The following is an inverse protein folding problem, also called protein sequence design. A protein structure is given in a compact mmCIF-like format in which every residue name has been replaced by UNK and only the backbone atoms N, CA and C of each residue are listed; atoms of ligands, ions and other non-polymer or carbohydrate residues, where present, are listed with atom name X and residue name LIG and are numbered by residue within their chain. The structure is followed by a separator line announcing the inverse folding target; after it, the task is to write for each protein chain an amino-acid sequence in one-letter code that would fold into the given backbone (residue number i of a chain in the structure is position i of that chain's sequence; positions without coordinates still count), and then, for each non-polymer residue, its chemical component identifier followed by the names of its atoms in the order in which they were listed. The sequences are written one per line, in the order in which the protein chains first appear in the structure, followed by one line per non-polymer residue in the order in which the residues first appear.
data_IF_703175331496
#
_entry.id   IF_703175331496
#
_cell.length_a   1.000
_cell.length_b   1.000
_cell.length_c   1.000
_cell.angle_alpha   90.00
_cell.angle_beta   90.00
_cell.angle_gamma   90.00
#
_symmetry.space_group_name_H-M   'P 1'
#
loop_
_entity.id
_entity.type
_entity.pdbx_description
1 polymer ?
#
# COMPACT_ATOMS: atom_id res chain seq x y z
N UNK A 1 3.17 -6.18 -14.52
CA UNK A 1 2.69 -5.51 -12.96
C UNK A 1 1.90 -4.16 -13.64
N UNK A 2 2.36 -3.38 -14.28
CA UNK A 2 2.23 -1.97 -14.46
C UNK A 2 1.10 -1.28 -14.55
N UNK A 3 -0.06 -2.30 -15.44
CA UNK A 3 -2.08 -1.97 -15.34
C UNK A 3 -2.16 -1.85 -13.91
N UNK A 4 -1.55 -2.75 -12.64
CA UNK A 4 -2.40 -3.08 -11.94
C UNK A 4 -1.65 -1.79 -10.61
N UNK A 5 -0.77 -1.82 -10.86
CA UNK A 5 0.45 -0.35 -10.25
C UNK A 5 -0.16 0.99 -10.52
N UNK A 6 -0.54 1.16 -12.05
CA UNK A 6 -1.53 2.27 -12.14
C UNK A 6 -2.74 2.28 -11.57
N UNK A 7 -3.19 1.33 -11.61
CA UNK A 7 -4.89 1.33 -10.66
C UNK A 7 -4.55 2.04 -9.35
N UNK A 8 -3.58 1.20 -8.54
CA UNK A 8 -3.62 0.93 -6.72
C UNK A 8 -2.78 2.60 -6.55
N UNK A 9 -2.35 3.17 -7.62
CA UNK A 9 -2.44 4.32 -7.83
C UNK A 9 -3.54 5.77 -7.57
N UNK A 10 -4.07 5.22 -8.76
CA UNK A 10 -5.40 5.97 -8.66
C UNK A 10 -6.04 5.84 -7.91
N UNK A 11 -6.41 4.59 -7.07
CA UNK A 11 -6.86 4.43 -6.04
C UNK A 11 -6.46 5.06 -4.38
N UNK A 12 -4.90 4.90 -4.47
CA UNK A 12 -4.52 5.59 -3.39
C UNK A 12 -4.61 7.27 -3.50
N UNK A 13 -4.61 7.84 -4.78
CA UNK A 13 -5.13 9.11 -4.68
C UNK A 13 -6.45 9.72 -4.57
N UNK A 14 -7.39 8.60 -4.90
CA UNK A 14 -8.98 8.61 -4.53
C UNK A 14 -9.12 8.49 -2.37
N UNK A 15 -8.60 7.57 -2.24
CA UNK A 15 -8.32 7.40 -0.61
C UNK A 15 -8.05 9.09 -0.05
N UNK A 16 -7.14 9.61 -0.41
CA UNK A 16 -5.93 10.59 0.25
C UNK A 16 -6.93 12.03 -0.11
N UNK A 17 -7.06 12.21 -1.09
CA UNK A 17 -8.82 13.22 -1.40
C UNK A 17 -9.77 13.01 -1.10
N UNK A 18 -10.58 11.60 -0.75
CA UNK A 18 -11.64 11.86 0.01
C UNK A 18 -11.77 11.33 1.81
N UNK A 19 -10.40 11.18 1.80
CA UNK A 19 -10.13 10.89 3.42
C UNK A 19 -9.25 12.16 4.17
N UNK A 20 -8.72 13.63 3.74
CA UNK A 20 -7.79 14.43 3.51
C UNK A 20 -8.03 14.92 4.90
N UNK A 21 -9.27 14.92 5.23
CA UNK A 21 -9.52 15.61 6.94
C UNK A 21 -9.38 14.74 8.31
N UNK A 22 -9.10 13.22 7.89
CA UNK A 22 -8.82 12.09 9.12
C UNK A 22 -7.81 12.90 9.75
N UNK A 23 -8.55 12.82 11.19
CA UNK A 23 -7.33 13.31 12.40
C UNK A 23 -6.43 12.02 12.83
N UNK A 24 -5.54 12.24 12.81
CA UNK A 24 -4.03 11.64 13.01
C UNK A 24 -4.08 10.88 14.39
N UNK A 25 -3.56 9.52 14.19
CA UNK A 25 -3.42 8.69 15.16
C UNK A 25 -4.37 7.64 15.13
N UNK A 26 -5.47 8.28 14.31
CA UNK A 26 -6.62 7.30 13.91
C UNK A 26 -6.94 6.17 13.38
N UNK A 27 -7.78 4.81 13.55
CA UNK A 27 -7.51 3.31 12.97
C UNK A 27 -7.08 3.81 11.23
N UNK A 28 -7.88 5.09 11.30
CA UNK A 28 -8.34 5.21 9.91
C UNK A 28 -7.18 6.01 9.38
N UNK A 29 -6.12 6.74 10.06
CA UNK A 29 -4.72 7.31 9.55
C UNK A 29 -4.15 6.20 9.83
N UNK A 30 -4.07 5.59 10.71
CA UNK A 30 -2.91 3.85 10.43
C UNK A 30 -3.11 3.70 8.75
N UNK A 31 -4.38 3.26 8.85
CA UNK A 31 -5.19 2.29 7.46
C UNK A 31 -4.50 2.94 6.39
N UNK A 32 -4.78 4.61 5.96
CA UNK A 32 -4.12 4.89 5.18
C UNK A 32 -2.76 5.24 4.84
N UNK A 33 -2.22 5.48 5.99
CA UNK A 33 -0.92 5.13 6.25
C UNK A 33 -0.20 4.04 5.71
N UNK A 34 -0.21 2.84 5.81
CA UNK A 34 0.09 1.28 5.69
C UNK A 34 -0.61 1.56 4.35
N UNK A 35 -1.55 1.45 4.16
CA UNK A 35 -2.24 1.30 2.44
C UNK A 35 -0.96 2.28 1.19
N UNK A 36 -0.83 3.06 2.02
CA UNK A 36 0.48 4.54 1.14
C UNK A 36 1.55 3.85 1.41
N UNK A 37 2.27 2.90 2.45
CA UNK A 37 3.48 2.38 2.37
C UNK A 37 3.23 0.79 1.25
N UNK A 38 2.05 0.40 1.57
CA UNK A 38 2.08 -1.10 0.58
C UNK A 38 2.23 -0.68 -0.94
N UNK A 39 1.72 0.62 -1.24
CA UNK A 39 1.51 0.70 -2.61
C UNK A 39 3.20 1.40 -2.94
N UNK A 40 3.67 1.97 -2.26
CA UNK A 40 5.56 2.94 -2.56
C UNK A 40 6.26 1.41 -2.44
N UNK A 41 6.15 0.21 -1.70
CA UNK A 41 6.51 -0.90 -1.60
C UNK A 41 6.48 -1.69 -3.02
N UNK A 42 5.31 -1.74 -3.66
CA UNK A 42 4.85 -2.23 -4.76
C UNK A 42 5.43 -1.67 -5.94
N UNK A 43 5.67 -0.42 -6.08
CA UNK A 43 6.14 0.26 -6.97
C UNK A 43 7.71 0.28 -6.93
N UNK A 44 8.18 -0.36 -6.28
CA UNK A 44 9.88 -0.41 -6.29
C UNK A 44 10.50 -0.79 -7.35
N UNK A 45 11.50 0.03 -8.08
CA UNK A 45 12.11 -0.39 -9.81
C UNK A 45 12.91 -1.55 -9.53
N UNK A 46 13.16 -2.07 -8.58
CA UNK A 46 13.98 -3.00 -8.01
C UNK A 46 13.33 -4.78 -8.39
N UNK A 47 12.25 -4.21 -8.41
CA UNK A 47 11.12 -5.77 -8.25
C UNK A 47 11.03 -5.96 -10.40
N UNK A 48 10.70 -4.39 -11.05
CA UNK A 48 11.26 -4.65 -12.12
C UNK A 48 12.40 -5.19 -12.85
N UNK A 49 13.39 -4.22 -12.01
CA UNK A 49 14.64 -4.93 -12.33
C UNK A 49 15.01 -6.45 -12.32
N UNK A 50 14.83 -6.66 -11.67
CA UNK A 50 15.17 -8.13 -10.74
C UNK A 50 14.18 -9.27 -12.33
N UNK A 51 13.07 -8.63 -12.60
CA UNK A 51 12.16 -9.66 -13.16
C UNK A 51 12.97 -9.52 -14.93
N UNK A 52 13.42 -8.38 -15.10
CA UNK A 52 14.33 -7.99 -16.05
C UNK A 52 15.47 -9.11 -16.73
N UNK A 53 15.95 -8.96 -15.25
CA UNK A 53 17.84 -9.69 -15.44
C UNK A 53 17.38 -10.76 -15.02
N UNK A 54 16.24 -11.40 -14.66
CA UNK A 54 15.95 -13.15 -15.06
C UNK A 54 16.76 -13.67 -13.58
N UNK A 55 17.09 -12.84 -12.55
CA UNK A 55 17.58 -13.53 -11.55
C UNK A 55 16.25 -13.46 -10.72
N UNK A 56 15.81 -14.59 -9.85
CA UNK A 56 14.85 -14.33 -8.20
C UNK A 56 13.60 -14.00 -8.91
N UNK A 57 13.45 -14.53 -10.20
CA UNK A 57 12.00 -13.70 -10.98
C UNK A 57 10.66 -14.41 -10.17
N UNK A 58 10.66 -15.45 -9.54
CA UNK A 58 9.53 -15.74 -8.71
C UNK A 58 9.48 -14.52 -7.38
N UNK A 59 10.36 -14.50 -6.88
CA UNK A 59 10.55 -13.63 -5.77
C UNK A 59 10.30 -12.28 -6.05
N UNK A 60 10.63 -11.67 -7.33
CA UNK A 60 10.17 -9.90 -7.52
C UNK A 60 8.73 -10.05 -7.58
N UNK A 61 8.27 -11.57 -8.40
CA UNK A 61 6.59 -11.50 -8.92
C UNK A 61 5.58 -11.63 -7.81
N UNK A 62 6.09 -12.54 -6.92
CA UNK A 62 5.42 -12.64 -5.17
C UNK A 62 5.24 -11.61 -4.03
N UNK A 63 6.74 -10.91 -4.46
CA UNK A 63 6.74 -9.30 -3.56
C UNK A 63 6.04 -7.83 -4.31
N UNK A 64 5.81 -8.63 -5.05
CA UNK A 64 4.50 -7.14 -5.86
C UNK A 64 3.16 -7.32 -5.53
N UNK A 65 3.42 -9.19 -5.89
CA UNK A 65 1.87 -9.41 -5.69
C UNK A 65 1.10 -9.06 -4.54
N UNK A 66 2.31 -9.84 -3.44
CA UNK A 66 1.94 -9.67 -1.83
C UNK A 66 1.69 -8.13 -1.58
N UNK A 67 2.48 -7.56 -1.91
CA UNK A 67 1.77 -6.11 -1.20
C UNK A 67 1.12 -5.02 -2.24
N UNK A 68 0.68 -5.59 -3.99
CA UNK A 68 -0.94 -4.72 -4.14
C UNK A 68 -2.31 -5.84 -3.44
N UNK A 69 -1.82 -6.95 -3.32
CA UNK A 69 -2.80 -7.61 -2.53
C UNK A 69 -3.09 -6.98 -1.51
N UNK A 70 -2.24 -6.51 -0.17
CA UNK A 70 -2.41 -5.94 1.18
C UNK A 70 -2.98 -4.47 0.85
N UNK A 71 -2.10 -3.93 -0.39
CA UNK A 71 -3.28 -2.62 -0.30
C UNK A 71 -4.41 -2.80 -0.68
N UNK A 72 -5.01 -3.57 -1.31
CA UNK A 72 -6.16 -3.97 -2.17
C UNK A 72 -7.18 -4.05 -0.62
N UNK A 73 -6.83 -4.77 -0.29
CA UNK A 73 -7.90 -5.30 1.02
C UNK A 73 -7.82 -4.05 2.32
N UNK A 74 -6.76 -3.44 2.08
CA UNK A 74 -6.87 -2.39 2.53
C UNK A 74 -7.71 -1.12 2.36
N UNK A 75 -7.35 -1.38 1.00
CA UNK A 75 -8.17 -0.29 0.35
C UNK A 75 -10.03 -0.28 0.41
N UNK A 76 -9.98 -1.46 0.47
CA UNK A 76 -11.68 -2.43 0.53
C UNK A 76 -12.30 -2.37 1.69
N UNK A 77 -11.46 -2.12 3.19
CA UNK A 77 -11.59 -1.65 4.26
C UNK A 77 -11.99 -0.79 4.23
N UNK A 78 -11.22 0.24 3.92
CA UNK A 78 -10.96 1.50 4.08
C UNK A 78 -12.13 2.21 3.56
N UNK A 79 -12.87 1.98 2.54
CA UNK A 79 -13.96 2.28 1.75
C UNK A 79 -15.37 1.79 2.37
N UNK A 80 -15.51 0.51 3.10
CA UNK A 80 -16.62 0.10 3.57
C UNK A 80 -16.33 0.83 5.39
N UNK A 81 -15.48 1.62 5.72
CA UNK A 81 -15.69 1.74 7.39
C UNK A 81 -15.15 0.89 8.20
N UNK A 82 -14.68 -0.57 7.92
CA UNK A 82 -14.46 -1.62 8.53
C UNK A 82 -13.05 -2.02 8.62
N UNK A 83 -12.19 -1.24 9.27
CA UNK A 83 -10.30 -1.69 8.89
C UNK A 83 -10.41 -2.51 10.08
N UNK A 84 -10.10 -4.05 9.94
CA UNK A 84 -9.60 -4.89 10.38
C UNK A 84 -8.36 -4.84 11.03
N UNK A 85 -8.16 -4.30 12.07
CA UNK A 85 -6.90 -3.66 13.06
C UNK A 85 -5.86 -5.12 13.16
N UNK A 86 -6.59 -6.19 13.17
CA UNK A 86 -5.20 -7.36 13.74
C UNK A 86 -4.79 -7.29 12.29
N UNK A 87 -5.74 -7.17 11.07
CA UNK A 87 -4.58 -7.30 10.09
C UNK A 87 -3.75 -6.42 9.56
N UNK A 88 -4.11 -4.89 10.18
CA UNK A 88 -3.60 -3.93 9.80
C UNK A 88 -2.20 -4.13 10.72
N UNK A 89 -2.28 -4.42 11.89
CA UNK A 89 -1.42 -4.64 12.81
C UNK A 89 -0.17 -5.61 12.10
N UNK A 90 -0.76 -6.97 11.74
CA UNK A 90 0.36 -7.57 11.05
C UNK A 90 0.83 -7.02 9.90
N UNK A 91 -0.27 -6.17 8.58
CA UNK A 91 0.56 -5.42 7.95
C UNK A 91 2.07 -4.16 7.99
N UNK A 92 1.30 -3.54 9.49
CA UNK A 92 2.38 -2.63 9.86
C UNK A 92 3.59 -3.50 10.53
N UNK A 93 3.67 -4.71 11.58
CA UNK A 93 4.76 -5.65 11.70
C UNK A 93 5.76 -5.87 10.59
N UNK A 94 5.39 -6.61 9.20
CA UNK A 94 5.77 -6.82 8.22
C UNK A 94 6.56 -6.23 7.39
N UNK A 95 6.05 -4.34 7.58
CA UNK A 95 6.16 -3.85 6.58
C UNK A 95 6.56 -2.04 7.45
N UNK A 96 7.57 -1.87 8.27
CA UNK A 96 7.51 -0.91 9.66
C UNK A 96 8.32 0.26 8.88
N UNK A 97 8.78 0.00 7.22
CA UNK A 97 9.34 1.15 7.18
C UNK A 97 8.58 2.52 6.50
N UNK A 98 9.21 3.90 6.62
CA UNK A 98 8.49 5.24 6.39
C UNK A 98 7.21 5.58 7.75
N UNK A 99 7.96 5.40 8.96
CA UNK A 99 7.20 5.30 10.35
C UNK A 99 5.92 7.10 9.87
N UNK A 100 6.87 8.05 9.59
CA UNK A 100 6.25 9.57 9.41
C UNK A 100 6.30 9.40 8.04
N UNK A 101 5.50 8.85 7.38
CA UNK A 101 4.83 9.19 6.09
C UNK A 101 3.60 9.57 6.04
N UNK A 102 3.35 10.99 5.49
CA UNK A 102 2.60 11.15 5.02
C UNK A 102 1.83 11.37 3.80
N UNK A 103 0.35 10.17 4.12
CA UNK A 103 -0.03 9.65 2.88
C UNK A 103 -0.89 10.79 2.67
N UNK A 104 -1.03 12.05 2.77
CA UNK A 104 -2.10 13.25 2.20
C UNK A 104 -1.17 14.06 0.79
N UNK A 105 0.01 13.09 0.53
CA UNK A 105 0.84 14.04 -0.48
C UNK A 105 0.43 13.51 -2.00
N UNK A 106 -0.97 12.19 -2.11
CA UNK A 106 -1.27 11.51 -3.39
C UNK A 106 -2.64 12.47 -3.34
N UNK A 107 -2.79 13.38 -2.61
CA UNK A 107 -4.36 14.34 -2.58
C UNK A 107 -3.77 15.66 -3.10
#
# INVERSE_FOLDING_TARGET
IYPHLHIATVRMIELAGRFRSTQPHSLLDRALRQAARELLLAQSSDWAFIMKTGTMVPYAVKRTKDHLLRFQKLYEQILADRVDEPFLGNCEWRNPIFLDLDWRVYA
#
